data_IF_064596341066
#
_entry.id   IF_064596341066
#
_cell.length_a   1.000
_cell.length_b   1.000
_cell.length_c   1.000
_cell.angle_alpha   90.00
_cell.angle_beta   90.00
_cell.angle_gamma   90.00
#
_symmetry.space_group_name_H-M   'P 1'
#
loop_
_entity.id
_entity.type
_entity.pdbx_description
1 polymer ?
#
# COMPACT_ATOMS: atom_id res chain seq x y z
N UNK A 1 2.87 -16.43 16.02
CA UNK A 1 1.81 -15.24 15.58
C UNK A 1 0.26 -15.55 16.08
N UNK A 2 -0.06 -15.26 16.74
CA UNK A 2 -1.38 -15.55 17.19
C UNK A 2 -2.49 -14.50 16.72
N UNK A 3 -3.03 -14.86 15.56
CA UNK A 3 -4.78 -14.90 14.96
C UNK A 3 -5.72 -15.06 15.75
N UNK A 4 -6.24 -14.14 16.23
CA UNK A 4 -7.59 -13.91 17.26
C UNK A 4 -8.47 -13.80 16.42
N UNK A 5 -9.22 -14.69 15.61
CA UNK A 5 -10.60 -14.18 15.04
C UNK A 5 -11.35 -14.61 16.10
N UNK A 6 -12.31 -13.62 15.11
CA UNK A 6 -14.27 -13.83 16.25
C UNK A 6 -14.02 -14.91 17.01
N UNK A 7 -13.84 -15.06 18.58
CA UNK A 7 -14.17 -16.77 18.70
C UNK A 7 -15.76 -17.40 18.71
N UNK A 8 -16.15 -16.53 17.69
CA UNK A 8 -17.90 -16.73 16.93
C UNK A 8 -17.25 -17.51 15.73
N UNK A 9 -16.00 -16.89 14.84
CA UNK A 9 -16.14 -17.60 13.89
C UNK A 9 -14.76 -17.69 13.51
N UNK A 10 -14.08 -19.11 14.06
CA UNK A 10 -12.18 -19.28 13.95
C UNK A 10 -11.70 -19.37 12.61
N UNK A 11 -13.18 -19.28 11.62
CA UNK A 11 -12.71 -20.00 10.19
C UNK A 11 -12.06 -18.90 9.28
N UNK A 12 -11.18 -18.84 8.62
CA UNK A 12 -10.60 -18.21 7.34
C UNK A 12 -10.53 -18.71 6.33
N UNK A 13 -11.07 -18.13 5.03
CA UNK A 13 -10.58 -18.66 3.39
C UNK A 13 -9.08 -18.21 3.29
N UNK A 14 -8.49 -17.37 3.84
CA UNK A 14 -7.77 -16.59 3.09
C UNK A 14 -6.72 -15.72 4.04
N UNK A 15 -4.91 -15.90 4.19
CA UNK A 15 -4.32 -14.51 4.94
C UNK A 15 -3.92 -13.72 4.21
N UNK A 16 -3.21 -12.66 3.94
CA UNK A 16 -2.69 -11.86 3.62
C UNK A 16 -1.33 -11.01 4.17
N UNK A 17 -0.57 -11.21 3.41
CA UNK A 17 1.00 -11.05 3.96
C UNK A 17 1.81 -9.76 3.18
N UNK A 18 2.21 -8.67 3.58
CA UNK A 18 2.19 -8.20 2.68
C UNK A 18 3.77 -7.40 2.84
N UNK A 19 4.42 -6.73 1.97
CA UNK A 19 5.64 -6.06 2.41
C UNK A 19 5.29 -4.18 2.49
N UNK A 20 4.41 -4.00 3.54
CA UNK A 20 3.88 -2.83 3.48
C UNK A 20 4.56 -1.94 3.21
N UNK A 21 5.97 -1.71 3.88
CA UNK A 21 7.17 -0.14 3.85
C UNK A 21 7.96 -0.93 3.46
N UNK A 22 9.35 -0.01 2.45
CA UNK A 22 10.58 -0.25 1.73
C UNK A 22 10.80 -1.13 0.87
N UNK A 23 9.55 -2.04 0.45
CA UNK A 23 9.38 -2.83 -0.43
C UNK A 23 10.47 -2.59 -1.85
N UNK A 24 10.64 -3.48 -2.32
CA UNK A 24 11.78 -3.14 -3.40
C UNK A 24 11.09 -4.45 -4.73
N UNK A 25 10.16 -4.30 -5.72
CA UNK A 25 9.82 -4.65 -6.38
C UNK A 25 10.42 -4.97 -7.63
N UNK A 26 10.71 -6.54 -7.42
CA UNK A 26 11.30 -7.29 -8.72
C UNK A 26 12.52 -7.80 -7.75
N UNK A 27 13.04 -7.50 -6.45
CA UNK A 27 14.30 -7.81 -6.04
C UNK A 27 13.80 -8.24 -4.64
N UNK A 28 12.89 -8.03 -3.82
CA UNK A 28 12.22 -8.88 -2.65
C UNK A 28 11.05 -9.51 -2.80
N UNK A 29 11.15 -10.90 -2.15
CA UNK A 29 10.04 -11.63 -2.29
C UNK A 29 9.48 -12.69 -0.94
N UNK A 30 8.39 -12.95 -0.46
CA UNK A 30 8.10 -13.88 0.08
C UNK A 30 7.68 -15.10 0.01
N UNK A 31 8.06 -16.61 0.28
CA UNK A 31 8.06 -17.57 0.02
C UNK A 31 7.58 -18.28 1.24
N UNK A 32 6.53 -19.18 1.16
CA UNK A 32 6.28 -20.47 1.86
C UNK A 32 7.21 -21.47 2.20
N UNK A 33 7.73 -21.43 3.14
CA UNK A 33 8.49 -23.04 3.18
C UNK A 33 8.18 -23.92 4.35
N UNK A 34 8.57 -25.01 4.18
CA UNK A 34 7.66 -26.29 4.69
C UNK A 34 7.00 -27.21 3.64
N UNK A 35 5.94 -27.72 4.52
CA UNK A 35 4.52 -28.97 4.10
C UNK A 35 3.87 -28.13 4.76
N UNK A 36 2.43 -27.73 3.72
CA UNK A 36 1.06 -27.32 4.67
C UNK A 36 0.32 -27.83 3.54
N UNK A 37 -0.20 -28.84 3.65
CA UNK A 37 -1.44 -29.38 2.87
C UNK A 37 -2.56 -28.99 2.53
N UNK A 38 -2.72 -28.28 3.50
CA UNK A 38 -4.30 -27.62 3.41
C UNK A 38 -4.34 -25.96 2.80
N UNK A 39 -2.69 -25.68 2.57
CA UNK A 39 -2.59 -23.97 2.10
C UNK A 39 -2.15 -24.42 0.73
N UNK A 40 -2.87 -23.46 -0.17
CA UNK A 40 -2.16 -22.99 -1.07
C UNK A 40 -1.57 -21.40 -0.89
N UNK A 41 -0.98 -21.01 -2.02
CA UNK A 41 0.16 -20.19 -1.54
C UNK A 41 0.18 -19.42 -3.13
N UNK A 42 0.44 -17.97 -3.06
CA UNK A 42 0.36 -17.44 -3.96
C UNK A 42 1.20 -15.65 -3.84
N UNK A 43 1.96 -15.77 -4.32
CA UNK A 43 3.28 -14.18 -4.54
C UNK A 43 2.54 -13.35 -5.64
N UNK A 44 2.35 -12.18 -5.91
CA UNK A 44 2.28 -11.16 -6.94
C UNK A 44 3.78 -10.40 -6.44
N UNK A 45 4.54 -10.25 -7.55
CA UNK A 45 5.50 -9.16 -7.32
C UNK A 45 5.26 -7.62 -7.42
N UNK A 46 4.34 -7.37 -8.05
CA UNK A 46 3.85 -6.24 -8.97
C UNK A 46 3.29 -5.58 -7.28
N UNK A 47 2.47 -5.98 -6.76
CA UNK A 47 1.87 -5.41 -4.99
C UNK A 47 2.59 -6.23 -4.01
N UNK A 48 4.11 -6.59 -4.22
CA UNK A 48 4.41 -7.47 -2.86
C UNK A 48 3.64 -7.73 -1.93
N UNK A 49 2.75 -8.84 -2.48
CA UNK A 49 1.76 -9.55 -1.48
C UNK A 49 2.23 -11.10 -2.04
N UNK A 50 1.73 -11.58 -0.33
CA UNK A 50 1.57 -13.06 -0.44
C UNK A 50 0.33 -13.33 0.36
N UNK A 51 -0.15 -14.35 -0.71
CA UNK A 51 -1.85 -14.79 -0.20
C UNK A 51 -1.39 -16.18 0.08
N UNK A 52 -1.62 -16.72 1.62
CA UNK A 52 -2.32 -17.49 2.10
C UNK A 52 -3.60 -18.13 2.01
N UNK A 53 -4.03 -19.30 1.17
CA UNK A 53 -5.92 -19.67 1.29
C UNK A 53 -5.51 -21.10 1.52
N UNK A 54 -7.11 -21.45 1.34
CA UNK A 54 -7.67 -22.66 1.79
C UNK A 54 -7.53 -23.53 0.32
N UNK A 55 -6.62 -24.37 0.30
CA UNK A 55 -6.47 -25.34 -1.63
C UNK A 55 -8.00 -26.18 -1.43
N UNK A 56 -8.60 -26.38 -0.66
CA UNK A 56 -9.65 -26.61 -0.80
C UNK A 56 -10.72 -26.10 -1.47
N UNK A 57 -10.84 -24.69 -0.74
CA UNK A 57 -11.59 -23.95 -0.81
C UNK A 57 -13.03 -23.70 -0.04
N UNK A 58 -12.59 -24.23 1.21
CA UNK A 58 -13.33 -23.93 2.65
C UNK A 58 -12.38 -23.22 3.43
N UNK A 59 -12.97 -23.02 4.46
CA UNK A 59 -12.26 -22.13 5.64
C UNK A 59 -11.91 -23.02 6.32
N UNK A 60 -10.72 -22.68 6.77
CA UNK A 60 -9.79 -23.31 7.71
C UNK A 60 -9.71 -22.84 8.96
N UNK A 61 -9.48 -23.55 10.06
CA UNK A 61 -9.42 -22.92 11.58
C UNK A 61 -7.55 -21.85 10.84
N UNK A 62 -8.29 -20.64 12.23
CA UNK A 62 -7.01 -20.17 12.02
C UNK A 62 -5.48 -20.75 12.53
N UNK A 63 -5.93 -21.54 13.18
CA UNK A 63 -4.30 -22.18 13.63
C UNK A 63 -3.40 -22.99 12.46
N UNK A 64 -3.99 -22.87 11.14
CA UNK A 64 -3.55 -23.79 9.99
C UNK A 64 -2.83 -22.57 9.03
N UNK A 65 -3.29 -21.50 9.54
CA UNK A 65 -2.51 -20.16 9.01
C UNK A 65 -1.78 -20.06 9.76
N UNK A 66 -1.67 -19.63 11.02
CA UNK A 66 -0.88 -19.46 12.15
C UNK A 66 0.45 -20.19 11.61
N UNK A 67 0.45 -21.56 12.00
CA UNK A 67 1.64 -22.49 11.11
C UNK A 67 2.08 -22.15 9.94
N UNK A 68 1.27 -21.42 9.18
CA UNK A 68 1.86 -21.56 7.81
C UNK A 68 2.90 -20.10 7.51
N UNK A 69 2.16 -19.05 8.22
CA UNK A 69 3.05 -17.75 8.56
C UNK A 69 4.20 -17.99 9.15
N UNK A 70 4.65 -18.82 10.59
CA UNK A 70 5.53 -19.12 10.81
C UNK A 70 6.77 -19.41 9.79
N UNK A 71 6.49 -20.01 8.77
CA UNK A 71 7.09 -20.98 8.15
C UNK A 71 7.58 -19.89 6.75
N UNK A 72 6.78 -18.48 6.91
CA UNK A 72 7.24 -17.59 5.52
C UNK A 72 8.39 -16.97 5.46
N UNK A 73 9.11 -17.12 4.58
CA UNK A 73 10.68 -16.21 4.58
C UNK A 73 10.86 -15.18 3.76
N UNK A 74 11.46 -14.63 3.93
CA UNK A 74 11.74 -13.13 3.30
C UNK A 74 12.79 -13.43 2.60
N UNK A 75 13.41 -13.08 1.30
CA UNK A 75 14.68 -12.81 0.58
C UNK A 75 14.54 -11.69 -0.58
N UNK A 76 15.65 -11.66 -0.81
CA UNK A 76 16.27 -10.51 -1.73
C UNK A 76 17.14 -10.75 -2.70
N UNK A 77 16.84 -10.24 -3.86
CA UNK A 77 17.95 -10.30 -4.79
C UNK A 77 19.17 -9.57 -5.36
N UNK A 78 18.94 -8.31 -4.18
CA UNK A 78 19.78 -7.29 -4.60
C UNK A 78 21.23 -7.90 -3.67
N UNK A 79 22.19 -7.57 -4.48
CA UNK A 79 23.74 -7.69 -4.10
C UNK A 79 24.17 -7.60 -2.75
N UNK A 80 23.35 -6.14 -1.99
CA UNK A 80 24.05 -5.76 -0.81
C UNK A 80 22.20 -5.21 -0.47
N UNK A 81 21.31 -5.97 -0.24
CA UNK A 81 20.07 -5.23 0.73
C UNK A 81 20.38 -4.69 1.76
N UNK A 82 19.14 -3.03 1.93
CA UNK A 82 19.69 -2.66 3.41
C UNK A 82 18.76 -2.07 3.65
N UNK A 83 18.42 -1.17 4.93
CA UNK A 83 17.08 -0.31 4.91
C UNK A 83 15.72 -1.10 5.88
N UNK A 84 14.89 -0.85 5.69
CA UNK A 84 14.16 -1.69 6.69
C UNK A 84 13.23 -2.06 5.76
N UNK A 85 11.58 -3.49 6.17
CA UNK A 85 11.07 -4.48 5.41
C UNK A 85 10.51 -4.17 6.80
N UNK A 86 8.96 -3.34 6.55
CA UNK A 86 7.64 -3.72 7.41
C UNK A 86 6.79 -4.69 6.86
N UNK A 87 6.46 -6.05 7.32
CA UNK A 87 5.49 -6.69 6.96
C UNK A 87 4.00 -6.66 7.69
N UNK A 88 2.97 -6.47 6.76
CA UNK A 88 1.93 -6.67 7.49
C UNK A 88 1.20 -7.96 6.91
N UNK A 89 0.06 -8.30 8.19
CA UNK A 89 -0.70 -9.48 7.93
C UNK A 89 -1.88 -9.26 8.53
N UNK A 90 -2.78 -9.69 7.86
CA UNK A 90 -4.16 -9.06 7.73
C UNK A 90 -5.02 -10.88 6.89
N UNK A 91 -6.33 -10.64 8.07
CA UNK A 91 -7.10 -11.57 7.18
C UNK A 91 -7.84 -11.15 6.67
N UNK A 92 -8.02 -9.60 5.84
CA UNK A 92 -8.86 -9.23 5.48
C UNK A 92 -8.39 -8.62 4.07
N UNK A 93 -8.87 -8.12 3.02
CA UNK A 93 -8.40 -8.33 1.65
C UNK A 93 -7.96 -6.50 1.81
N UNK A 94 -7.87 -5.58 2.40
CA UNK A 94 -7.64 -4.59 2.11
C UNK A 94 -6.06 -4.74 2.88
N UNK A 95 -5.26 -3.35 2.27
CA UNK A 95 -4.09 -3.49 2.53
C UNK A 95 -3.36 -2.86 3.94
N UNK A 96 -2.98 -3.28 4.84
CA UNK A 96 -2.65 -2.66 6.29
C UNK A 96 -1.45 -2.29 6.15
N UNK A 97 -1.33 -0.76 6.64
CA UNK A 97 -0.30 0.10 6.89
C UNK A 97 -0.24 0.26 8.39
N UNK A 98 1.26 -0.34 8.91
CA UNK A 98 1.21 -0.09 10.38
C UNK A 98 1.54 1.59 11.06
N UNK A 99 2.31 2.21 9.90
CA UNK A 99 2.67 3.80 10.23
C UNK A 99 1.15 4.64 10.74
N UNK A 100 0.33 4.44 9.64
CA UNK A 100 -1.15 4.69 10.08
C UNK A 100 -2.23 4.13 10.70
N UNK A 101 -1.99 3.11 10.83
CA UNK A 101 -3.06 1.73 11.04
C UNK A 101 -4.02 2.17 10.17
N UNK A 102 -3.88 2.32 9.25
CA UNK A 102 -5.64 2.41 8.23
C UNK A 102 -5.53 1.47 6.92
N UNK A 103 -6.15 0.73 5.91
CA UNK A 103 -6.46 -0.25 5.41
C UNK A 103 -6.52 0.16 3.69
N UNK A 104 -6.22 0.34 3.27
CA UNK A 104 -6.21 0.64 1.62
C UNK A 104 -6.52 -0.39 0.64
N UNK A 105 -7.76 -0.06 -0.24
CA UNK A 105 -7.96 -1.12 -1.13
C UNK A 105 -7.96 -0.14 -2.56
N UNK A 106 -7.71 -0.96 -3.60
CA UNK A 106 -8.05 -0.66 -5.11
C UNK A 106 -9.12 -1.11 -5.36
N UNK A 107 -10.57 -0.59 -5.89
CA UNK A 107 -11.23 -0.63 -6.54
C UNK A 107 -11.20 -0.75 -8.16
N UNK A 108 -11.45 -1.68 -8.68
CA UNK A 108 -11.72 -1.79 -10.63
C UNK A 108 -12.64 -0.98 -10.52
N UNK A 109 -12.82 0.04 -11.89
CA UNK A 109 -14.14 0.48 -12.56
C UNK A 109 -13.56 1.39 -13.20
N UNK A 110 -13.71 0.93 -14.64
CA UNK A 110 -13.03 1.61 -15.74
C UNK A 110 -13.82 2.15 -16.08
N UNK A 111 -13.70 4.23 -16.33
CA UNK A 111 -14.21 4.88 -16.63
C UNK A 111 -15.08 5.39 -15.46
N UNK A 112 -14.88 5.11 -14.10
CA UNK A 112 -15.57 6.08 -13.16
C UNK A 112 -15.28 7.48 -13.34
N UNK A 113 -15.81 8.08 -12.65
CA UNK A 113 -15.65 9.54 -12.93
C UNK A 113 -14.79 10.22 -11.07
N UNK A 114 -14.26 11.18 -10.93
CA UNK A 114 -13.85 11.17 -9.56
C UNK A 114 -15.08 11.42 -8.44
N UNK A 115 -16.17 12.63 -9.02
CA UNK A 115 -16.91 12.70 -8.34
C UNK A 115 -18.08 11.20 -7.89
N UNK A 116 -17.81 10.33 -8.56
CA UNK A 116 -18.43 8.95 -8.49
C UNK A 116 -17.97 7.76 -8.09
N UNK A 117 -16.18 7.64 -7.97
CA UNK A 117 -15.66 7.26 -6.97
C UNK A 117 -15.48 7.75 -5.75
N UNK A 118 -15.62 9.11 -5.36
CA UNK A 118 -15.52 9.78 -4.31
C UNK A 118 -16.98 9.07 -3.32
N UNK A 119 -18.36 9.17 -4.39
CA UNK A 119 -19.68 8.44 -3.82
C UNK A 119 -19.90 7.22 -3.44
N UNK A 120 -18.80 6.56 -3.96
CA UNK A 120 -18.90 4.85 -4.01
C UNK A 120 -17.93 4.43 -2.47
N UNK A 121 -16.83 5.14 -2.89
CA UNK A 121 -15.55 5.04 -1.27
C UNK A 121 -16.54 5.09 -0.20
N UNK A 122 -16.74 6.82 0.00
CA UNK A 122 -18.24 7.01 0.93
C UNK A 122 -19.41 6.03 1.48
N UNK A 123 -19.37 5.15 -0.01
CA UNK A 123 -20.95 4.47 0.41
C UNK A 123 -19.95 2.92 0.99
N UNK A 124 -18.63 2.86 0.90
CA UNK A 124 -18.28 1.44 1.36
C UNK A 124 -17.98 1.50 2.67
N UNK A 125 -17.87 -0.26 3.41
CA UNK A 125 -17.67 -0.40 4.62
C UNK A 125 -16.61 -1.62 4.46
N UNK A 126 -15.63 -1.48 5.66
CA UNK A 126 -14.82 -2.29 5.54
C UNK A 126 -14.44 -2.59 7.39
N UNK A 127 -15.08 -4.32 8.03
CA UNK A 127 -15.07 -4.44 9.49
C UNK A 127 -15.89 -3.21 10.21
N UNK A 128 -16.31 -2.67 9.75
CA UNK A 128 -17.24 -1.13 10.52
C UNK A 128 -16.95 0.02 10.26
N UNK A 129 -15.19 0.09 9.39
CA UNK A 129 -14.96 0.90 9.09
C UNK A 129 -15.77 1.80 8.30
N UNK A 130 -15.65 3.13 8.31
CA UNK A 130 -16.35 3.52 6.91
C UNK A 130 -15.10 4.09 5.46
N UNK A 131 -15.25 3.94 4.91
CA UNK A 131 -14.31 4.17 3.02
C UNK A 131 -14.10 5.61 3.09
N UNK A 132 -13.28 5.99 2.54
CA UNK A 132 -13.13 7.15 2.26
C UNK A 132 -12.29 7.01 0.58
N UNK A 133 -11.89 8.10 -0.54
CA UNK A 133 -10.53 8.08 -1.16
C UNK A 133 -9.90 8.34 -0.40
N UNK A 134 -9.15 7.45 -0.63
CA UNK A 134 -7.39 7.45 0.14
C UNK A 134 -6.73 8.96 0.04
N UNK A 135 -6.44 9.39 0.83
CA UNK A 135 -5.55 10.65 1.30
C UNK A 135 -3.92 10.01 1.69
N UNK A 136 -3.15 10.51 1.00
CA UNK A 136 -1.80 9.86 1.21
C UNK A 136 -1.00 11.35 1.55
N UNK A 137 -0.56 11.11 3.06
CA UNK A 137 0.19 12.14 3.64
C UNK A 137 2.17 11.60 4.00
N UNK A 138 2.01 10.03 3.71
CA UNK A 138 3.49 9.89 3.56
C UNK A 138 4.04 9.18 2.36
N UNK A 139 5.08 8.79 2.27
CA UNK A 139 5.95 7.82 1.46
C UNK A 139 5.50 6.96 0.73
N UNK A 140 5.44 5.72 2.45
CA UNK A 140 4.58 4.62 2.83
C UNK A 140 3.44 4.29 2.51
N UNK A 141 2.21 5.05 2.62
CA UNK A 141 1.49 5.45 1.77
C UNK A 141 1.34 5.61 0.38
N UNK A 142 2.30 6.15 0.00
CA UNK A 142 2.03 6.08 -1.72
C UNK A 142 2.63 5.14 -2.71
N UNK A 143 3.51 4.77 -1.33
CA UNK A 143 4.33 2.78 -1.68
C UNK A 143 3.15 1.73 -1.84
N UNK A 144 2.44 1.70 -0.38
CA UNK A 144 1.46 0.72 -0.64
C UNK A 144 0.61 0.88 -1.35
N UNK A 145 -0.49 2.08 -1.61
CA UNK A 145 -1.27 2.81 -2.11
C UNK A 145 -1.38 3.23 -3.83
N UNK A 146 -0.42 3.49 -3.75
CA UNK A 146 0.16 3.82 -5.27
C UNK A 146 0.99 3.01 -6.47
N UNK A 147 2.56 2.57 -5.44
CA UNK A 147 3.53 1.99 -6.14
C UNK A 147 2.95 0.35 -6.05
N UNK A 148 2.33 -0.22 -5.19
CA UNK A 148 1.75 -1.57 -5.30
C UNK A 148 0.59 -1.85 -5.30
N UNK A 149 -0.41 -0.87 -5.98
CA UNK A 149 -2.09 -0.87 -6.52
C UNK A 149 -2.05 -1.65 -7.27
N UNK A 150 -3.12 -2.37 -7.48
CA UNK A 150 -3.66 -3.01 -8.55
C UNK A 150 -3.72 -2.12 -9.99
N UNK A 151 -3.93 -0.69 -10.22
CA UNK A 151 -4.33 -0.09 -11.33
C UNK A 151 -3.90 1.46 -10.90
N UNK A 152 -4.15 2.74 -11.75
CA UNK A 152 -4.58 3.99 -11.85
C UNK A 152 -5.75 4.14 -11.33
N UNK A 153 -5.98 4.86 -10.06
CA UNK A 153 -6.74 5.32 -9.31
C UNK A 153 -7.09 6.15 -8.69
N UNK A 154 -8.05 7.12 -9.05
CA UNK A 154 -8.58 8.04 -7.97
C UNK A 154 -8.07 8.21 -6.63
N UNK A 155 -7.62 8.85 -6.59
CA UNK A 155 -7.59 9.73 -4.49
C UNK A 155 -8.04 10.84 -4.12
N UNK A 156 -8.44 11.25 -2.88
CA UNK A 156 -9.01 12.59 -2.41
C UNK A 156 -8.65 13.86 -2.74
N UNK A 157 -7.90 13.94 -3.27
CA UNK A 157 -6.95 15.16 -4.08
C UNK A 157 -8.04 16.28 -4.67
N UNK A 158 -7.95 17.25 -4.46
CA UNK A 158 -8.60 18.41 -5.66
C UNK A 158 -8.36 19.83 -5.19
N UNK A 159 -8.39 20.70 -6.20
CA UNK A 159 -8.27 22.07 -6.42
C UNK A 159 -9.31 22.70 -6.79
N UNK A 160 -10.84 21.70 -6.93
CA UNK A 160 -11.81 22.44 -7.51
C UNK A 160 -12.55 23.55 -7.10
N UNK A 161 -12.25 23.44 -5.45
CA UNK A 161 -12.54 24.76 -4.97
C UNK A 161 -11.95 26.18 -5.22
N UNK A 162 -10.53 25.83 -5.53
CA UNK A 162 -9.24 27.21 -5.78
C UNK A 162 -8.63 26.61 -6.61
N UNK A 163 -8.48 26.92 -8.02
CA UNK A 163 -7.26 26.18 -8.96
C UNK A 163 -5.68 27.18 -8.44
N UNK A 164 -5.00 25.70 -8.11
CA UNK A 164 -3.80 25.53 -7.61
C UNK A 164 -3.17 25.58 -6.42
N UNK A 165 -4.59 25.32 -5.64
CA UNK A 165 -4.47 24.87 -4.06
C UNK A 165 -5.06 23.50 -3.85
N UNK A 166 -4.51 22.62 -3.96
CA UNK A 166 -5.00 21.05 -3.92
C UNK A 166 -4.86 20.86 -2.24
N UNK A 167 -5.98 20.55 -2.12
CA UNK A 167 -6.51 19.69 -0.47
C UNK A 167 -6.89 18.43 -0.79
N UNK A 168 -6.71 17.48 0.27
CA UNK A 168 -7.21 16.60 0.59
C UNK A 168 -9.27 16.89 0.95
N UNK A 169 -9.94 16.49 0.35
CA UNK A 169 -11.64 16.56 0.54
C UNK A 169 -12.13 15.84 0.99
N UNK A 170 -11.55 14.35 1.29
CA UNK A 170 -12.29 13.50 1.88
C UNK A 170 -11.73 12.74 2.90
N UNK A 171 -12.40 11.90 4.29
CA UNK A 171 -11.11 11.46 4.93
C UNK A 171 -11.01 12.24 5.73
N UNK A 172 -10.52 11.70 7.02
CA UNK A 172 -9.99 12.50 8.38
C UNK A 172 -9.37 14.18 8.15
N UNK A 173 -8.38 13.87 7.07
CA UNK A 173 -7.60 14.93 6.46
C UNK A 173 -8.64 16.34 6.04
N UNK A 174 -9.57 15.46 5.47
CA UNK A 174 -10.44 16.77 4.51
C UNK A 174 -10.65 17.95 5.22
N UNK A 175 -10.10 19.24 4.03
CA UNK A 175 -10.12 20.22 3.89
C UNK A 175 -8.30 20.80 4.54
N UNK A 176 -7.29 19.99 4.00
CA UNK A 176 -5.94 19.53 4.40
C UNK A 176 -5.16 20.52 3.16
N UNK A 177 -4.60 21.72 3.07
CA UNK A 177 -3.99 21.56 2.03
C UNK A 177 -2.47 20.72 1.80
N UNK A 178 -2.60 20.32 0.55
CA UNK A 178 -1.01 19.63 0.72
C UNK A 178 -0.31 19.89 -0.14
N UNK A 179 -0.69 20.78 -1.36
CA UNK A 179 0.36 21.50 -2.60
C UNK A 179 -0.45 22.72 -2.62
N UNK A 180 0.12 23.96 -2.88
CA UNK A 180 -0.45 25.20 -3.39
C UNK A 180 0.59 26.02 -4.19
N UNK A 181 0.51 26.92 -5.04
CA UNK A 181 1.29 27.58 -5.98
C UNK A 181 2.59 27.05 -6.55
N UNK A 182 2.71 25.34 -6.65
CA UNK A 182 3.80 24.47 -7.18
C UNK A 182 4.23 24.11 -6.35
N UNK A 183 4.03 24.54 -4.83
CA UNK A 183 4.97 23.87 -4.01
C UNK A 183 4.38 22.91 -2.91
N UNK A 184 5.08 21.71 -2.15
CA UNK A 184 4.45 20.54 -1.48
C UNK A 184 4.20 21.27 -0.13
N UNK A 185 3.23 21.47 1.25
CA UNK A 185 2.76 21.91 2.08
C UNK A 185 2.88 20.45 3.02
N UNK A 186 2.97 19.46 2.69
CA UNK A 186 2.87 18.21 4.05
C UNK A 186 3.40 17.14 2.98
N UNK A 187 2.72 16.94 1.99
CA UNK A 187 3.20 15.54 1.32
C UNK A 187 2.49 15.71 -0.31
N UNK A 188 3.50 15.59 -1.11
CA UNK A 188 2.92 15.06 -2.80
C UNK A 188 3.97 14.63 -3.72
N UNK A 189 2.79 13.43 -3.86
CA UNK A 189 3.65 12.62 -4.67
C UNK A 189 3.59 12.95 -6.22
N UNK A 190 3.40 14.32 -6.42
CA UNK A 190 3.06 14.47 -7.88
C UNK A 190 4.20 13.61 -8.99
N UNK A 191 3.44 13.50 -10.20
CA UNK A 191 4.89 12.99 -11.21
C UNK A 191 5.96 14.08 -11.80
N UNK A 192 6.83 14.02 -12.64
CA UNK A 192 7.55 15.39 -13.01
C UNK A 192 6.67 16.43 -13.95
N UNK A 193 6.41 17.61 -13.84
CA UNK A 193 5.71 18.49 -14.59
C UNK A 193 4.37 18.20 -13.83
N UNK A 194 3.87 17.99 -12.93
CA UNK A 194 2.36 18.09 -12.57
C UNK A 194 2.69 18.72 -11.53
N UNK A 195 1.12 19.10 -10.76
CA UNK A 195 -0.22 19.04 -11.72
C UNK A 195 -0.11 20.04 -12.86
N UNK A 196 -0.39 20.19 -14.02
CA UNK A 196 -0.51 20.55 -14.80
C UNK A 196 -1.34 21.65 -15.30
N UNK A 197 -2.88 21.25 -15.14
CA UNK A 197 -3.77 21.98 -15.13
C UNK A 197 -4.16 21.66 -16.79
N UNK A 198 -3.65 21.02 -17.69
CA UNK A 198 -4.24 20.69 -19.11
C UNK A 198 -5.39 20.22 -19.42
N UNK A 199 -6.49 21.98 -19.95
CA UNK A 199 -7.62 21.35 -20.04
C UNK A 199 -9.05 21.44 -18.94
N UNK A 200 -8.20 22.25 -17.50
CA UNK A 200 -9.51 22.36 -16.19
C UNK A 200 -9.17 21.12 -15.58
N UNK A 201 -7.93 20.42 -15.27
CA UNK A 201 -7.85 19.31 -14.25
C UNK A 201 -7.98 19.43 -12.85
N UNK A 202 -8.96 19.14 -11.93
CA UNK A 202 -9.04 19.05 -10.87
C UNK A 202 -9.27 18.07 -9.91
N UNK A 203 -8.68 17.16 -10.24
CA UNK A 203 -8.90 15.76 -9.46
C UNK A 203 -7.43 15.02 -9.69
N UNK A 204 -6.83 14.71 -8.16
CA UNK A 204 -5.68 13.67 -8.41
C UNK A 204 -5.85 12.20 -8.58
N UNK A 205 -4.96 11.37 -9.50
CA UNK A 205 -4.71 10.27 -9.46
C UNK A 205 -3.43 10.02 -9.80
N UNK A 206 -3.64 8.80 -9.24
CA UNK A 206 -2.44 7.60 -8.83
C UNK A 206 -2.41 7.65 -10.54
N UNK A 207 -1.08 7.68 -11.31
CA UNK A 207 -0.25 7.17 -12.43
C UNK A 207 -1.05 5.42 -12.79
N UNK A 208 -0.65 5.62 -14.27
CA UNK A 208 -0.86 4.60 -14.82
C UNK A 208 1.02 3.73 -14.66
N UNK A 209 0.71 2.16 -14.28
CA UNK A 209 1.95 1.29 -14.28
C UNK A 209 2.62 1.65 -15.75
N UNK A 210 3.99 2.15 -15.31
CA UNK A 210 5.09 2.81 -16.47
C UNK A 210 4.92 4.43 -16.83
N UNK A 211 3.84 4.99 -16.59
CA UNK A 211 3.92 6.64 -16.12
C UNK A 211 4.55 7.40 -15.37
N UNK A 212 5.59 7.76 -15.44
CA UNK A 212 6.41 8.59 -14.47
C UNK A 212 7.55 7.67 -13.44
N UNK A 213 7.13 8.54 -12.35
CA UNK A 213 7.72 7.50 -11.36
C UNK A 213 6.70 6.91 -10.75
N UNK A 214 6.73 5.55 -10.31
CA UNK A 214 5.72 4.86 -9.67
C UNK A 214 5.02 4.95 -8.83
N UNK A 215 4.22 5.16 -8.87
CA UNK A 215 2.45 5.76 -7.77
C UNK A 215 2.85 7.16 -7.49
N UNK A 216 3.34 7.85 -8.66
CA UNK A 216 3.26 9.02 -9.10
C UNK A 216 2.06 9.44 -8.75
N UNK A 217 1.53 10.88 -8.59
CA UNK A 217 0.16 11.55 -9.20
C UNK A 217 0.20 12.05 -10.72
N UNK A 218 -0.86 12.19 -11.14
CA UNK A 218 -1.18 13.19 -12.08
C UNK A 218 -2.74 14.26 -11.69
N UNK A 219 -2.99 15.04 -12.47
CA UNK A 219 -4.20 15.57 -12.42
C UNK A 219 -5.12 15.84 -13.71
N UNK A 220 -6.39 15.58 -13.52
CA UNK A 220 -7.46 14.88 -14.45
C UNK A 220 -8.45 15.73 -14.34
N UNK A 221 -9.34 16.14 -15.45
CA UNK A 221 -10.80 16.34 -15.25
C UNK A 221 -11.43 15.34 -14.43
N UNK A 222 -12.64 16.08 -14.12
CA UNK A 222 -13.55 14.77 -13.37
C UNK A 222 -13.86 13.14 -14.28
N UNK A 223 -13.63 13.26 -15.57
CA UNK A 223 -14.53 12.15 -16.44
C UNK A 223 -12.52 11.39 -16.64
N UNK A 224 -11.65 12.18 -16.49
CA UNK A 224 -10.39 11.42 -17.54
C UNK A 224 -10.53 11.45 -18.39
N UNK A 225 -9.55 10.98 -19.17
CA UNK A 225 -9.58 10.31 -20.49
C UNK A 225 -10.53 9.11 -21.00
N UNK A 226 -10.87 9.26 -22.39
CA UNK A 226 -11.57 7.92 -22.94
C UNK A 226 -11.33 6.53 -22.91
N UNK A 227 -9.55 6.26 -22.95
CA UNK A 227 -8.74 5.40 -23.07
C UNK A 227 -7.28 5.42 -22.78
N UNK A 228 -6.55 4.74 -23.06
CA UNK A 228 -5.29 4.52 -22.77
C UNK A 228 -4.80 4.83 -21.00
N UNK A 229 -3.63 5.81 -20.86
CA UNK A 229 -2.92 5.50 -19.36
C UNK A 229 -3.49 6.61 -18.29
N UNK A 230 -3.74 7.20 -19.03
CA UNK A 230 -5.10 8.68 -18.33
C UNK A 230 -6.49 8.26 -18.22
N UNK A 231 -7.08 7.44 -18.55
CA UNK A 231 -8.29 6.76 -18.20
C UNK A 231 -8.37 6.65 -16.92
N UNK A 232 -9.45 6.53 -16.35
CA UNK A 232 -9.33 5.76 -14.74
C UNK A 232 -10.16 4.48 -14.93
N UNK A 233 -9.00 3.80 -14.20
CA UNK A 233 -9.10 2.36 -13.86
C UNK A 233 -9.80 1.76 -12.69
N UNK A 234 -10.32 2.82 -11.88
CA UNK A 234 -10.63 2.20 -10.81
C UNK A 234 -10.37 3.77 -9.63
N UNK A 235 -10.40 3.56 -8.39
CA UNK A 235 -10.18 4.34 -7.43
C UNK A 235 -9.16 3.34 -6.00
N UNK A 236 -8.64 4.20 -5.22
CA UNK A 236 -8.37 3.72 -3.87
C UNK A 236 -8.75 4.05 -2.73
N UNK A 237 -9.49 2.92 -1.80
CA UNK A 237 -10.37 3.19 -0.98
C UNK A 237 -9.44 2.56 0.65
N UNK A 238 -9.16 4.49 1.32
CA UNK A 238 -9.00 4.13 2.60
C UNK A 238 -9.56 4.28 3.51
N UNK A 239 -9.77 3.03 4.50
CA UNK A 239 -10.66 2.46 6.15
C UNK A 239 -9.96 3.09 7.35
N UNK A 240 -10.28 4.21 8.28
CA UNK A 240 -9.60 4.25 9.19
C UNK A 240 -9.63 5.54 9.63
N UNK A 241 -8.98 5.87 10.91
CA UNK A 241 -9.16 7.53 11.44
C UNK A 241 -10.40 8.35 11.56
N UNK A 242 -11.28 7.81 10.99
CA UNK A 242 -12.39 8.49 11.12
C UNK A 242 -13.25 8.77 12.56
N UNK A 243 -13.95 9.70 12.78
CA UNK A 243 -14.98 9.72 14.36
C UNK A 243 -15.52 8.65 14.75
N UNK A 244 -15.40 7.78 15.38
CA UNK A 244 -16.07 6.52 15.62
C UNK A 244 -15.62 5.04 15.50
N UNK A 245 -14.59 5.07 14.86
CA UNK A 245 -14.25 3.94 14.04
C UNK A 245 -13.76 3.08 15.14
N UNK A 246 -14.39 1.79 14.79
CA UNK A 246 -14.27 0.55 15.67
C UNK A 246 -13.09 0.28 15.95
N UNK A 247 -11.82 -0.11 17.16
CA UNK A 247 -10.84 -1.09 17.17
C UNK A 247 -10.56 -2.10 16.33
N UNK A 248 -9.72 -2.21 15.22
CA UNK A 248 -9.81 -4.12 14.62
C UNK A 248 -8.86 -4.65 15.31
N UNK A 249 -9.26 -6.00 15.43
CA UNK A 249 -8.09 -6.99 15.90
C UNK A 249 -8.04 -7.96 14.75
N UNK A 250 -7.76 -7.19 13.00
CA UNK A 250 -8.04 -7.90 12.18
C UNK A 250 -6.26 -8.20 11.37
N UNK A 251 -5.51 -7.42 11.92
CA UNK A 251 -4.05 -7.19 11.42
C UNK A 251 -3.21 -7.17 12.49
N UNK A 252 -1.90 -7.38 12.02
CA UNK A 252 -0.32 -7.38 12.87
C UNK A 252 0.38 -6.88 11.86
N UNK A 253 1.79 -6.61 12.39
CA UNK A 253 2.90 -6.10 11.63
C UNK A 253 3.99 -6.90 12.43
N UNK A 254 5.19 -7.18 11.94
CA UNK A 254 6.17 -7.17 11.90
C UNK A 254 7.69 -6.62 10.83
N UNK A 255 8.77 -6.47 11.36
CA UNK A 255 10.01 -5.24 10.60
C UNK A 255 11.18 -6.27 10.66
N UNK A 256 11.93 -6.27 9.39
CA UNK A 256 13.14 -6.55 9.83
C UNK A 256 14.06 -5.52 9.05
N UNK A 257 15.15 -5.40 9.91
CA UNK A 257 15.87 -4.29 9.80
C UNK A 257 17.09 -4.86 9.52
N UNK A 258 17.58 -4.55 8.20
CA UNK A 258 18.81 -4.86 7.38
C UNK A 258 20.11 -4.08 7.41
N UNK A 259 21.28 -4.15 8.65
CA UNK A 259 22.46 -3.26 8.41
C UNK A 259 23.25 -2.79 7.46
N UNK A 260 23.84 -1.93 6.88
CA UNK A 260 24.29 -1.74 6.12
C UNK A 260 26.00 -1.57 6.76
N UNK A 261 27.13 -2.40 5.97
CA UNK A 261 27.91 -2.00 6.75
C UNK A 261 28.88 -0.73 5.74
N UNK A 262 29.29 0.48 6.05
CA UNK A 262 29.52 1.50 5.16
C UNK A 262 30.91 1.97 5.30
N UNK A 263 31.69 1.33 6.38
CA UNK A 263 33.43 1.44 6.65
C UNK A 263 33.47 0.05 7.26
N UNK A 264 34.53 -0.60 6.86
CA UNK A 264 35.35 -1.80 7.97
C UNK A 264 36.75 -1.11 8.39
N UNK A 265 37.04 -1.11 9.22
CA UNK A 265 38.59 -0.59 9.47
C UNK A 265 39.04 -1.52 9.24
N UNK A 266 40.55 -1.45 8.10
CA UNK A 266 40.88 -2.67 7.94
C UNK A 266 41.68 -2.92 8.91
N UNK A 267 42.35 -4.39 8.95
CA UNK A 267 43.05 -4.85 10.28
C UNK A 267 44.50 -4.52 10.19
N UNK A 268 44.53 -3.97 11.52
CA UNK A 268 46.28 -3.27 11.97
C UNK A 268 46.58 -3.97 12.83
N UNK A 269 48.34 -3.62 12.90
CA UNK A 269 48.72 -4.36 13.70
C UNK A 269 50.18 -3.77 14.37
N UNK A 270 50.25 -3.74 15.65
CA UNK A 270 50.93 -3.33 16.07
C UNK A 270 52.46 -4.04 16.26
N UNK A 271 53.34 -3.68 15.21
CA UNK A 271 55.07 -4.45 15.12
C UNK A 271 55.21 -4.52 13.51
N UNK A 272 56.26 -5.62 13.39
CA UNK A 272 57.01 -5.78 12.03
C UNK A 272 56.52 -7.38 11.23
N UNK A 273 55.65 -7.33 9.85
CA UNK A 273 55.34 -8.17 9.76
C UNK A 273 53.68 -7.49 8.74
N UNK A 274 53.61 -8.33 7.70
CA UNK A 274 52.67 -8.22 6.93
C UNK A 274 51.12 -8.93 7.02
N UNK A 275 50.19 -7.77 6.83
CA UNK A 275 48.66 -8.72 7.02
C UNK A 275 48.42 -8.97 5.71
N UNK A 276 48.06 -10.31 5.38
CA UNK A 276 47.62 -10.78 4.12
C UNK A 276 46.06 -10.89 4.53
#
# INVERSE_FOLDING_TARGET
MNITPDPADPLLEAVYIQISTGYQAGSDELTLSGIHPQIGYTWIPATGKLTLFSSSGLPLDASVFEDAIETVTFNSTLPVPFGTRTFSITIGQANYLPSTQHYYRFIPNIGITWSQAQLAAAASTYFGLQGYLATIGAQDEAQLSGEQSAGAGWIGGSDAQQEGIWRWVTGPENGTVFFSNGQTQTYANWNVGEPNNAGDEDYAHVTAPGVGTPGSWNDLSNTGEFSGDYQPKGYIVEYGGMPGDPVLQISTSTTLNIPRLLFATPASRCGDGSIT
#
